data_IF_299289977576
#
_entry.id   IF_299289977576
#
_cell.length_a   1.000
_cell.length_b   1.000
_cell.length_c   1.000
_cell.angle_alpha   90.00
_cell.angle_beta   90.00
_cell.angle_gamma   90.00
#
_symmetry.space_group_name_H-M   'P 1'
#
loop_
_entity.id
_entity.type
_entity.pdbx_description
1 polymer ?
#
# COMPACT_ATOMS: atom_id res chain seq x y z
N UNK A 1 5.61 8.06 -15.61
CA UNK A 1 4.62 8.81 -15.52
C UNK A 1 3.67 8.42 -14.32
N UNK A 2 3.36 8.66 -13.36
CA UNK A 2 2.54 8.39 -12.36
C UNK A 2 1.50 8.93 -12.33
N UNK A 3 0.19 7.58 -12.82
CA UNK A 3 -1.42 8.10 -12.75
C UNK A 3 -1.51 8.64 -14.00
N UNK A 4 -0.73 7.80 -15.21
CA UNK A 4 -0.97 7.73 -16.32
C UNK A 4 -2.12 8.63 -17.31
N UNK A 5 -3.04 7.78 -16.64
CA UNK A 5 -4.78 8.20 -17.32
C UNK A 5 -4.92 9.83 -16.33
N UNK A 6 -4.44 10.42 -15.45
CA UNK A 6 -4.74 11.82 -15.78
C UNK A 6 -4.62 12.98 -16.75
N UNK A 7 -3.37 12.04 -17.58
CA UNK A 7 -2.87 12.90 -18.62
C UNK A 7 -4.21 12.61 -20.13
N UNK A 8 -4.36 11.05 -20.23
CA UNK A 8 -5.71 10.50 -21.23
C UNK A 8 -6.91 10.67 -20.73
N UNK A 9 -7.51 11.22 -19.91
CA UNK A 9 -8.60 11.14 -19.12
C UNK A 9 -9.07 12.94 -19.19
N UNK A 10 -8.12 13.88 -18.54
CA UNK A 10 -8.37 15.25 -18.13
C UNK A 10 -9.17 16.01 -19.12
N UNK A 11 -9.68 15.50 -20.71
CA UNK A 11 -10.71 15.77 -21.16
C UNK A 11 -12.30 15.79 -20.60
N UNK A 12 -12.31 15.03 -19.44
CA UNK A 12 -13.58 15.08 -19.15
C UNK A 12 -14.04 16.45 -18.04
N UNK A 13 -13.44 16.50 -16.78
CA UNK A 13 -13.55 17.51 -16.06
C UNK A 13 -13.33 19.02 -15.81
N UNK A 14 -12.46 19.32 -16.73
CA UNK A 14 -12.72 20.81 -17.53
C UNK A 14 -11.66 21.48 -18.22
N UNK A 15 -12.07 22.06 -19.09
CA UNK A 15 -11.86 22.24 -20.81
C UNK A 15 -10.85 23.24 -21.22
N UNK A 16 -9.76 22.62 -20.66
CA UNK A 16 -9.11 23.80 -21.04
C UNK A 16 -7.15 22.59 -20.95
N UNK A 17 -7.06 21.36 -20.10
CA UNK A 17 -5.85 21.01 -20.45
C UNK A 17 -5.74 20.37 -22.14
N UNK A 18 -5.05 21.00 -22.73
CA UNK A 18 -4.50 20.73 -24.03
C UNK A 18 -4.36 18.94 -23.91
N UNK A 19 -4.78 18.44 -24.91
CA UNK A 19 -4.99 16.98 -24.84
C UNK A 19 -3.51 16.74 -24.70
N UNK A 20 -2.70 16.27 -23.74
CA UNK A 20 -1.30 16.05 -23.82
C UNK A 20 -1.02 14.94 -24.20
N UNK A 21 -2.03 13.71 -24.26
CA UNK A 21 -1.86 12.39 -24.86
C UNK A 21 -1.78 12.90 -26.93
N UNK A 22 -2.36 13.85 -27.57
CA UNK A 22 -2.10 13.90 -28.64
C UNK A 22 -0.15 14.31 -29.11
N UNK A 23 -0.01 14.88 -28.01
CA UNK A 23 1.89 15.00 -28.23
C UNK A 23 2.97 14.27 -28.01
N UNK A 24 1.90 13.20 -27.27
CA UNK A 24 3.02 11.93 -26.83
C UNK A 24 2.44 11.03 -27.92
N UNK A 25 1.37 10.91 -28.33
CA UNK A 25 1.12 9.48 -29.78
C UNK A 25 2.52 9.66 -30.71
N UNK A 26 2.53 10.77 -31.35
CA UNK A 26 3.63 10.46 -32.46
C UNK A 26 5.20 10.53 -31.80
N UNK A 27 5.29 10.48 -30.64
CA UNK A 27 6.73 10.22 -30.28
C UNK A 27 6.90 8.84 -29.25
N UNK A 28 5.57 8.38 -29.15
CA UNK A 28 5.54 6.65 -28.89
C UNK A 28 5.71 5.94 -29.96
N UNK A 29 4.80 6.45 -30.96
CA UNK A 29 4.49 5.69 -32.14
C UNK A 29 6.15 5.45 -32.92
N UNK A 30 6.84 6.90 -32.95
CA UNK A 30 7.74 7.15 -33.43
C UNK A 30 9.22 6.35 -33.12
N UNK A 31 9.00 6.21 -31.55
CA UNK A 31 10.00 5.09 -30.92
C UNK A 31 10.65 5.86 -30.10
N UNK A 32 10.80 7.25 -30.53
CA UNK A 32 12.09 8.19 -29.98
C UNK A 32 11.96 8.56 -28.75
N UNK A 33 10.67 8.27 -27.57
CA UNK A 33 10.10 7.98 -26.83
C UNK A 33 10.22 6.85 -26.33
N UNK A 34 10.66 6.01 -24.94
CA UNK A 34 9.86 5.03 -23.80
C UNK A 34 9.72 5.77 -22.51
N UNK A 35 8.46 5.07 -22.41
CA UNK A 35 8.37 5.52 -21.00
C UNK A 35 7.51 4.43 -20.40
N UNK A 36 7.30 4.59 -18.81
CA UNK A 36 6.51 3.77 -17.98
C UNK A 36 5.59 4.28 -17.19
N UNK A 37 4.35 4.14 -17.53
CA UNK A 37 3.00 4.15 -17.01
C UNK A 37 2.76 3.61 -15.87
N UNK A 38 1.92 4.13 -14.98
CA UNK A 38 1.16 3.61 -13.45
C UNK A 38 -0.57 4.02 -14.01
N UNK A 39 -1.20 3.17 -13.52
CA UNK A 39 -2.76 3.38 -13.38
C UNK A 39 -3.17 2.39 -12.65
N UNK A 40 -4.69 2.29 -12.31
CA UNK A 40 -5.39 1.65 -11.17
C UNK A 40 -6.38 0.26 -12.49
N UNK A 41 -6.55 -0.58 -12.44
CA UNK A 41 -7.11 -1.19 -13.51
C UNK A 41 -8.44 -0.73 -13.77
N UNK A 42 -9.58 0.03 -12.92
CA UNK A 42 -10.72 0.51 -13.56
C UNK A 42 -10.06 1.67 -14.23
N UNK A 43 -9.31 2.51 -14.30
CA UNK A 43 -8.99 3.74 -15.05
C UNK A 43 -8.51 2.86 -16.74
N UNK A 44 -7.37 1.85 -16.49
CA UNK A 44 -7.12 1.31 -17.39
C UNK A 44 -7.90 1.08 -18.74
N UNK A 45 -9.17 0.26 -18.24
CA UNK A 45 -10.27 0.19 -18.42
C UNK A 45 -11.23 1.13 -18.82
N UNK A 46 -11.69 2.19 -18.40
CA UNK A 46 -12.08 3.28 -18.52
C UNK A 46 -12.19 4.01 -19.27
N UNK A 47 -10.28 4.54 -19.36
CA UNK A 47 -10.26 5.82 -19.99
C UNK A 47 -9.29 5.00 -21.10
N UNK A 48 -7.76 4.37 -20.58
CA UNK A 48 -6.45 4.42 -21.14
C UNK A 48 -6.96 2.99 -22.73
N UNK A 49 -7.85 2.11 -22.43
CA UNK A 49 -8.20 1.20 -23.18
C UNK A 49 -8.96 1.28 -24.26
N UNK A 50 -9.69 2.78 -24.04
CA UNK A 50 -10.07 3.42 -24.87
C UNK A 50 -9.66 4.14 -26.20
N UNK A 51 -8.86 4.13 -25.58
CA UNK A 51 -7.54 4.88 -27.02
C UNK A 51 -6.77 4.14 -27.15
N UNK A 52 -7.42 3.91 -28.53
CA UNK A 52 -6.62 2.59 -29.59
C UNK A 52 -5.60 2.95 -29.88
N UNK A 53 -4.58 3.96 -29.60
CA UNK A 53 -3.42 4.70 -30.35
C UNK A 53 -2.38 4.62 -29.41
N UNK A 54 -2.51 5.06 -28.00
CA UNK A 54 -2.01 4.97 -26.45
C UNK A 54 -2.07 3.11 -26.24
N UNK A 55 -3.31 2.73 -26.00
CA UNK A 55 -3.25 1.24 -25.45
C UNK A 55 -2.37 0.52 -26.54
N UNK A 56 -2.38 0.00 -27.83
CA UNK A 56 -1.51 -0.57 -28.79
C UNK A 56 0.27 -0.13 -28.45
N UNK A 57 0.78 0.89 -27.78
CA UNK A 57 1.87 1.18 -27.66
C UNK A 57 2.75 0.82 -26.43
N UNK A 58 0.76 0.79 -25.77
CA UNK A 58 1.94 0.12 -23.93
C UNK A 58 1.41 -1.40 -23.65
N UNK A 59 2.35 -1.86 -23.28
CA UNK A 59 2.34 -3.64 -22.73
C UNK A 59 2.12 -3.52 -21.39
N UNK A 60 0.35 -4.02 -21.12
CA UNK A 60 -0.12 -4.26 -19.93
C UNK A 60 1.07 -5.26 -18.90
N UNK A 61 1.21 -4.89 -17.83
CA UNK A 61 1.94 -5.77 -16.99
C UNK A 61 0.95 -5.48 -15.79
N UNK A 62 0.36 -6.66 -15.42
CA UNK A 62 -0.24 -6.76 -14.13
C UNK A 62 0.53 -7.06 -12.80
N UNK A 63 0.33 -5.88 -11.95
CA UNK A 63 0.82 -6.26 -10.88
C UNK A 63 -0.47 -6.40 -9.29
N UNK A 64 -0.19 -7.70 -9.21
CA UNK A 64 -1.17 -7.92 -8.12
C UNK A 64 -1.04 -7.60 -6.41
N UNK A 65 -1.70 -7.66 -6.21
CA UNK A 65 -1.54 -7.30 -4.78
C UNK A 65 -0.60 -8.79 -3.95
N UNK A 66 0.24 -8.06 -3.16
CA UNK A 66 1.13 -9.33 -2.66
C UNK A 66 1.11 -10.10 -1.79
N UNK A 67 1.16 -11.84 -1.55
CA UNK A 67 0.79 -12.13 -0.18
C UNK A 67 1.45 -11.62 0.53
N UNK A 68 0.62 -12.74 1.76
CA UNK A 68 0.77 -11.90 3.52
C UNK A 68 2.87 -12.56 3.28
N UNK A 69 3.20 -13.68 2.90
CA UNK A 69 4.41 -13.97 3.27
C UNK A 69 5.33 -12.85 2.11
N UNK A 70 4.46 -12.53 1.61
CA UNK A 70 5.85 -11.54 0.74
C UNK A 70 5.65 -10.15 1.14
N UNK A 71 4.81 -9.86 1.59
CA UNK A 71 4.49 -8.74 2.49
C UNK A 71 5.56 -8.69 3.86
N UNK A 72 5.43 -9.86 4.31
CA UNK A 72 6.32 -9.99 5.94
C UNK A 72 7.60 -9.82 5.49
N UNK A 73 8.33 -10.13 3.75
CA UNK A 73 9.61 -10.02 3.49
C UNK A 73 9.89 -8.80 3.12
N UNK A 74 8.40 -7.82 2.69
CA UNK A 74 8.97 -6.67 2.34
C UNK A 74 9.20 -5.55 3.39
N UNK A 75 7.96 -6.23 4.15
CA UNK A 75 8.33 -5.08 5.93
C UNK A 75 9.76 -5.39 6.70
N UNK A 76 10.16 -7.23 6.38
CA UNK A 76 11.43 -6.97 6.79
C UNK A 76 12.79 -6.37 5.80
N UNK A 77 12.47 -6.26 4.91
CA UNK A 77 13.38 -5.57 3.90
C UNK A 77 13.48 -3.63 4.81
N UNK A 78 12.23 -3.57 4.89
CA UNK A 78 12.14 -1.98 5.55
C UNK A 78 12.24 -1.72 6.75
N UNK A 79 12.31 -3.16 7.56
CA UNK A 79 12.65 -2.69 8.92
C UNK A 79 13.73 -1.81 9.48
N UNK A 80 14.74 -1.79 9.05
CA UNK A 80 16.03 -1.17 9.60
C UNK A 80 15.59 0.46 9.37
N UNK A 81 15.07 1.11 8.16
CA UNK A 81 14.60 2.17 7.71
C UNK A 81 13.79 2.96 8.70
N UNK A 82 12.77 1.93 9.49
CA UNK A 82 11.66 2.72 10.20
C UNK A 82 12.63 2.47 11.73
N UNK A 83 12.94 1.54 11.97
CA UNK A 83 14.15 1.39 13.01
C UNK A 83 14.74 2.40 13.53
N UNK A 84 15.50 2.93 12.75
CA UNK A 84 16.15 4.04 12.74
C UNK A 84 15.43 5.05 12.57
N UNK A 85 14.47 5.81 11.87
CA UNK A 85 13.36 6.67 11.69
C UNK A 85 12.69 6.84 13.26
N UNK A 86 12.22 5.76 13.92
CA UNK A 86 11.61 5.45 14.77
C UNK A 86 12.98 5.85 16.44
N UNK A 87 14.13 5.13 16.43
CA UNK A 87 14.93 4.70 17.46
C UNK A 87 14.15 4.06 18.41
N UNK A 88 13.73 3.07 17.65
CA UNK A 88 12.78 1.59 18.77
C UNK A 88 13.41 0.14 17.60
N UNK A 89 12.97 -0.75 18.00
CA UNK A 89 13.09 -2.12 17.59
C UNK A 89 11.77 -2.72 17.16
N UNK A 90 11.62 -3.50 16.32
CA UNK A 90 10.32 -4.31 15.77
C UNK A 90 10.45 -5.91 15.58
N UNK A 91 10.11 -6.63 16.42
CA UNK A 91 10.28 -7.75 16.49
C UNK A 91 9.73 -8.24 15.41
N UNK A 92 9.91 -9.81 15.16
CA UNK A 92 9.45 -10.76 13.95
C UNK A 92 8.21 -10.74 13.68
N UNK A 93 7.55 -11.28 15.18
CA UNK A 93 5.86 -11.22 15.46
C UNK A 93 5.24 -10.25 15.26
N UNK A 94 5.70 -9.32 15.43
CA UNK A 94 5.30 -7.60 15.23
C UNK A 94 5.17 -7.45 13.53
N UNK A 95 6.43 -8.02 12.83
CA UNK A 95 5.82 -7.47 11.42
C UNK A 95 5.22 -8.66 10.68
N UNK A 96 5.35 -9.53 10.92
CA UNK A 96 4.13 -11.08 10.50
C UNK A 96 2.32 -10.81 11.41
N UNK A 97 2.12 -10.24 12.21
CA UNK A 97 1.14 -9.85 12.86
C UNK A 97 0.58 -8.23 11.91
N UNK A 98 1.52 -7.75 11.67
CA UNK A 98 0.66 -6.47 10.73
C UNK A 98 0.37 -6.67 9.42
N UNK A 99 1.26 -7.92 8.76
CA UNK A 99 0.58 -8.13 7.72
C UNK A 99 -0.72 -8.97 7.61
N UNK A 100 -0.60 -9.95 8.67
CA UNK A 100 -1.73 -10.83 8.54
C UNK A 100 -3.35 -10.17 9.42
N UNK A 101 -2.90 -9.06 10.24
CA UNK A 101 -4.12 -8.52 10.56
C UNK A 101 -4.04 -7.37 10.11
N UNK A 102 -3.40 -6.84 9.33
CA UNK A 102 -3.99 -5.49 8.54
C UNK A 102 -4.83 -6.15 7.24
N UNK A 103 -4.22 -7.43 6.63
CA UNK A 103 -4.83 -7.78 5.43
C UNK A 103 -6.56 -8.85 6.00
N UNK A 104 -6.86 -8.95 7.46
CA UNK A 104 -8.20 -9.41 7.98
C UNK A 104 -8.87 -8.26 8.29
N UNK A 105 -8.25 -7.17 8.80
CA UNK A 105 -9.35 -6.52 9.28
C UNK A 105 -9.11 -4.43 8.54
N UNK A 106 -8.31 -4.73 8.01
CA UNK A 106 -8.30 -3.62 6.89
C UNK A 106 -8.62 -4.15 5.73
N UNK A 107 -9.87 -3.40 5.30
CA UNK A 107 -10.06 -4.31 3.66
C UNK A 107 -10.57 -3.12 2.55
N UNK A 108 -10.46 -2.09 3.25
CA UNK A 108 -10.37 -0.82 1.99
C UNK A 108 -9.25 -0.37 1.61
N UNK A 109 -8.50 -1.35 1.98
CA UNK A 109 -6.78 -1.16 1.60
C UNK A 109 -6.43 -2.35 0.89
N UNK A 110 -4.83 -2.18 0.16
CA UNK A 110 -4.51 -3.24 -0.31
C UNK A 110 -3.03 -3.78 0.12
N UNK A 111 -2.32 -4.64 0.35
CA UNK A 111 -1.15 -4.68 1.11
C UNK A 111 -0.03 -4.40 -0.36
N UNK A 112 1.08 -4.66 0.11
CA UNK A 112 1.78 -4.24 1.49
C UNK A 112 1.72 -3.00 2.34
N UNK A 113 0.67 -1.54 1.84
CA UNK A 113 0.75 -0.42 2.09
C UNK A 113 -0.02 -0.36 3.24
N UNK A 114 -1.00 -0.97 3.68
CA UNK A 114 -1.57 -1.05 4.64
C UNK A 114 -1.26 -1.85 6.10
N UNK A 115 -0.07 -2.57 5.50
CA UNK A 115 0.53 -3.34 6.66
C UNK A 115 1.85 -2.02 6.90
N UNK A 116 2.70 -1.41 5.91
CA UNK A 116 3.37 -0.65 6.30
C UNK A 116 2.87 0.65 7.19
N UNK A 117 1.88 1.37 6.82
CA UNK A 117 1.17 2.26 7.63
C UNK A 117 0.88 1.79 9.04
N UNK A 118 0.79 0.59 9.44
CA UNK A 118 0.91 -0.32 10.60
C UNK A 118 1.76 -0.24 11.40
N UNK A 119 2.92 -0.29 10.83
CA UNK A 119 3.95 -0.24 11.69
C UNK A 119 4.58 0.86 11.60
N UNK A 120 4.44 1.94 10.72
CA UNK A 120 4.93 3.37 10.65
C UNK A 120 4.09 3.85 12.26
N UNK A 121 2.74 3.54 12.27
CA UNK A 121 1.80 4.14 13.29
C UNK A 121 2.27 3.74 14.63
N UNK A 122 2.52 2.49 14.32
CA UNK A 122 3.11 2.10 16.04
C UNK A 122 4.02 2.31 16.53
N UNK A 123 5.14 3.00 15.66
CA UNK A 123 6.15 3.83 15.92
C UNK A 123 6.47 5.07 15.77
N UNK A 124 5.64 5.67 15.82
CA UNK A 124 5.01 7.16 15.60
C UNK A 124 4.42 7.23 16.87
N UNK A 125 3.02 6.10 17.72
CA UNK A 125 2.87 6.41 18.68
C UNK A 125 3.66 5.87 20.03
N UNK A 126 4.73 5.55 19.99
CA UNK A 126 6.21 5.71 20.93
C UNK A 126 6.64 6.54 20.92
N UNK A 127 6.86 7.40 19.68
CA UNK A 127 7.93 8.63 20.02
C UNK A 127 7.02 9.75 20.41
N UNK A 128 5.17 9.72 20.32
CA UNK A 128 4.31 11.12 21.52
C UNK A 128 4.53 10.43 22.63
N UNK A 129 4.84 8.68 23.11
CA UNK A 129 4.69 8.70 24.49
C UNK A 129 5.60 9.93 24.83
N UNK A 130 5.84 10.00 26.33
CA UNK A 130 7.39 10.81 27.23
C UNK A 130 8.27 9.78 27.60
N UNK A 131 9.30 9.91 27.13
CA UNK A 131 10.35 9.47 27.35
C UNK A 131 10.75 8.35 28.45
N UNK A 132 9.99 8.15 29.89
CA UNK A 132 9.78 7.27 30.38
C UNK A 132 9.16 6.42 30.87
N UNK A 133 8.19 6.27 29.18
CA UNK A 133 7.14 5.08 28.90
C UNK A 133 6.90 4.97 27.56
N UNK A 134 8.08 5.49 27.03
CA UNK A 134 8.64 5.16 25.48
C UNK A 134 9.08 3.44 25.56
N UNK A 135 8.48 2.24 24.89
CA UNK A 135 9.24 1.45 24.53
C UNK A 135 10.23 1.33 23.43
N UNK A 136 11.47 0.59 23.90
CA UNK A 136 12.22 0.59 22.80
C UNK A 136 11.85 -0.41 21.91
N UNK A 137 11.25 -1.54 21.92
CA UNK A 137 11.03 -2.59 21.01
C UNK A 137 9.17 -2.39 20.99
N UNK A 138 8.74 -2.53 19.81
CA UNK A 138 7.31 -3.01 19.27
C UNK A 138 7.19 -4.23 19.02
N UNK A 139 6.21 -4.97 19.53
CA UNK A 139 5.35 -6.75 19.62
C UNK A 139 4.27 -6.37 19.17
N UNK A 140 3.91 -7.72 19.17
CA UNK A 140 2.71 -7.79 18.16
C UNK A 140 1.56 -7.31 19.09
N UNK A 141 1.37 -7.47 20.46
CA UNK A 141 0.37 -6.43 21.07
C UNK A 141 0.01 -5.00 20.80
N UNK A 142 2.02 -4.38 20.54
CA UNK A 142 1.44 -2.97 19.84
C UNK A 142 1.18 -2.96 18.95
N UNK A 143 1.06 -4.08 17.69
CA UNK A 143 0.55 -4.11 16.27
C UNK A 143 -1.16 -4.33 16.24
N UNK A 144 -1.90 -4.91 17.12
CA UNK A 144 -3.14 -5.24 17.90
C UNK A 144 -3.66 -3.54 18.26
N UNK A 145 -2.85 -3.34 18.91
CA UNK A 145 -3.56 -2.33 19.42
C UNK A 145 -3.70 -1.19 18.30
N UNK A 146 -2.56 -0.71 17.64
CA UNK A 146 -2.97 0.24 16.21
C UNK A 146 -3.59 -0.13 15.48
N UNK A 147 -4.02 -1.85 14.87
CA UNK A 147 -4.71 -2.16 13.90
C UNK A 147 -6.35 -1.95 14.87
N UNK A 148 -6.49 -2.08 15.89
CA UNK A 148 -7.77 -2.31 16.77
C UNK A 148 -8.06 -0.37 16.77
N UNK A 149 -7.34 0.42 16.47
CA UNK A 149 -7.58 2.17 16.28
C UNK A 149 -8.01 2.20 14.40
N UNK A 150 -7.36 1.48 14.19
CA UNK A 150 -7.35 1.90 12.42
C UNK A 150 -8.67 1.04 11.81
N UNK A 151 -8.74 0.43 12.09
CA UNK A 151 -10.19 -0.58 11.76
C UNK A 151 -11.16 -0.23 12.92
N UNK A 152 -10.85 0.92 13.96
CA UNK A 152 -12.12 1.04 14.58
C UNK A 152 -12.97 -0.26 15.63
N UNK A 153 -12.04 -1.13 15.87
CA UNK A 153 -12.61 -2.40 16.31
C UNK A 153 -12.20 -2.51 17.71
N UNK A 154 -12.82 -3.23 18.88
CA UNK A 154 -11.83 -3.55 19.87
C UNK A 154 -10.48 -4.12 19.89
N UNK A 155 -9.74 -3.92 20.47
CA UNK A 155 -8.48 -4.94 20.45
C UNK A 155 -8.57 -6.57 21.10
N UNK A 156 -9.55 -6.62 21.90
CA UNK A 156 -9.83 -7.47 22.33
C UNK A 156 -10.50 -8.28 20.98
N UNK A 157 -11.43 -8.38 19.76
CA UNK A 157 -12.06 -8.86 19.12
C UNK A 157 -10.81 -9.37 18.22
N UNK A 158 -9.57 -8.55 18.28
CA UNK A 158 -8.58 -8.89 17.34
C UNK A 158 -7.93 -10.27 17.80
N UNK A 159 -7.60 -10.49 19.35
CA UNK A 159 -6.85 -11.45 19.37
C UNK A 159 -8.27 -12.81 19.81
N UNK A 160 -9.55 -12.31 19.86
CA UNK A 160 -10.81 -13.40 20.38
C UNK A 160 -10.77 -14.17 19.05
N UNK A 161 -10.58 -13.73 17.80
CA UNK A 161 -10.56 -14.50 16.46
C UNK A 161 -9.58 -15.44 16.14
N UNK A 162 -8.76 -15.60 16.56
CA UNK A 162 -7.66 -16.17 16.60
C UNK A 162 -7.67 -17.51 18.03
N UNK A 163 -7.31 -17.47 18.88
CA UNK A 163 -8.76 -18.61 19.93
C UNK A 163 -9.50 -19.39 19.43
N UNK A 164 -10.42 -18.54 18.61
CA UNK A 164 -12.02 -19.92 18.46
C UNK A 164 -11.12 -20.63 17.51
N UNK A 165 -10.61 -20.00 16.66
CA UNK A 165 -9.38 -21.05 15.27
C UNK A 165 -9.01 -22.45 16.13
N UNK A 166 -8.28 -21.62 17.00
CA UNK A 166 -7.80 -22.52 17.75
C UNK A 166 -8.44 -23.78 18.90
N UNK A 167 -9.45 -23.93 18.64
CA UNK A 167 -10.53 -24.76 19.48
C UNK A 167 -11.15 -25.60 17.70
N UNK A 168 -10.76 -25.24 17.27
CA UNK A 168 -11.85 -26.23 16.14
C UNK A 168 -10.95 -27.26 15.33
N UNK A 169 -9.16 -27.15 15.79
CA UNK A 169 -8.43 -28.46 15.80
C UNK A 169 -8.38 -29.38 16.29
#
# INVERSE_FOLDING_TARGET
IDEIHTIVGAGAASGGVMDASNLLKPLLSSGQLRCIGSTTYQEYRGIFEKDHALARRFQKIDVPEPSIDETFQILKGLKSRFEDHHQLKFTNPALKGAAELSSRHITDRFLPDKAIDVLDEAGAYQRLQPEYRRKKTVGLSDIELVISKMARIPAKSVSASDKAQLKDL
#
